data_IF_477539032661
#
_entry.id   IF_477539032661
#
_cell.length_a   1.000
_cell.length_b   1.000
_cell.length_c   1.000
_cell.angle_alpha   90.00
_cell.angle_beta   90.00
_cell.angle_gamma   90.00
#
_symmetry.space_group_name_H-M   'P 1'
#
loop_
_entity.id
_entity.type
_entity.pdbx_description
1 polymer ?
#
# COMPACT_ATOMS: atom_id res chain seq x y z
N UNK A 1 23.30 9.79 -21.59
CA UNK A 1 24.28 8.70 -20.34
C UNK A 1 23.02 9.21 -19.23
N UNK A 2 21.74 8.53 -19.60
CA UNK A 2 21.00 8.49 -18.55
C UNK A 2 20.82 8.18 -16.67
N UNK A 3 20.89 9.09 -16.04
CA UNK A 3 20.58 8.69 -14.94
C UNK A 3 19.91 8.00 -14.13
N UNK A 4 21.08 6.72 -14.05
CA UNK A 4 20.42 5.37 -13.49
C UNK A 4 19.45 6.01 -11.80
N UNK A 5 18.60 5.75 -11.62
CA UNK A 5 18.06 6.17 -10.17
C UNK A 5 18.85 5.47 -9.48
N UNK A 6 19.90 5.68 -8.47
CA UNK A 6 20.26 5.07 -7.52
C UNK A 6 19.38 4.26 -6.10
N UNK A 7 18.66 4.01 -6.38
CA UNK A 7 17.82 3.26 -4.47
C UNK A 7 18.74 3.05 -3.86
N UNK A 8 18.72 2.87 -2.72
CA UNK A 8 19.45 2.51 -1.63
C UNK A 8 19.01 1.14 -1.32
N UNK A 9 19.73 0.39 -0.31
CA UNK A 9 19.57 -0.87 -0.32
C UNK A 9 18.25 -1.51 1.00
N UNK A 10 17.88 0.25 1.36
CA UNK A 10 16.46 -0.21 2.02
C UNK A 10 15.55 -0.08 1.25
N UNK A 11 15.05 0.71 0.11
CA UNK A 11 14.65 1.28 -0.65
C UNK A 11 14.21 -0.37 -1.63
N UNK A 12 15.14 -1.05 -1.65
CA UNK A 12 15.22 -2.21 -2.83
C UNK A 12 14.82 -3.40 -1.37
N UNK A 13 14.08 -3.20 -0.29
CA UNK A 13 13.15 -4.44 0.48
C UNK A 13 12.19 -3.95 0.64
N UNK A 14 11.49 -5.74 0.52
CA UNK A 14 10.02 -5.36 1.12
C UNK A 14 9.78 -5.18 2.39
N UNK A 15 9.01 -4.46 3.29
CA UNK A 15 8.80 -4.21 4.29
C UNK A 15 8.17 -5.60 5.26
N UNK A 16 8.73 -5.81 6.12
CA UNK A 16 7.91 -6.89 6.96
C UNK A 16 6.50 -6.78 7.22
N UNK A 17 5.62 -7.87 6.11
CA UNK A 17 4.34 -7.61 6.44
C UNK A 17 3.43 -7.73 7.34
N UNK A 18 3.15 -6.48 8.15
CA UNK A 18 2.21 -5.81 8.41
C UNK A 18 0.48 -5.76 7.98
N UNK A 19 0.02 -6.88 7.21
CA UNK A 19 -1.46 -6.43 6.82
C UNK A 19 -1.91 -7.85 6.78
N UNK A 20 -3.23 -8.21 6.70
CA UNK A 20 -4.16 -8.97 6.31
C UNK A 20 -5.19 -8.68 5.75
N UNK A 21 -5.90 -9.86 5.11
CA UNK A 21 -6.96 -9.39 4.32
C UNK A 21 -8.60 -9.83 5.12
N UNK A 22 -9.18 -9.29 5.30
CA UNK A 22 -10.50 -10.00 5.86
C UNK A 22 -11.79 -10.08 5.14
N UNK A 23 -12.53 -11.40 5.06
CA UNK A 23 -13.33 -11.59 3.78
C UNK A 23 -14.65 -10.41 4.47
N UNK A 24 -15.05 -9.99 3.47
CA UNK A 24 -16.21 -9.73 3.04
C UNK A 24 -17.89 -9.33 2.35
N UNK A 25 -18.82 -9.59 2.65
CA UNK A 25 -18.93 -10.95 1.49
C UNK A 25 -19.52 -10.54 0.22
N UNK A 26 -19.19 -9.40 -0.65
CA UNK A 26 -18.84 -9.42 -1.77
C UNK A 26 -17.74 -8.71 -2.43
N UNK A 27 -16.71 -8.07 -1.17
CA UNK A 27 -15.90 -7.24 -1.38
C UNK A 27 -14.43 -8.07 -0.65
N UNK A 28 -12.93 -7.06 -0.58
CA UNK A 28 -12.26 -7.76 -0.10
C UNK A 28 -12.25 -6.46 1.22
N UNK A 29 -11.76 -6.43 2.50
CA UNK A 29 -10.95 -5.35 3.37
C UNK A 29 -9.71 -5.60 4.17
N UNK A 30 -9.14 -4.92 3.49
CA UNK A 30 -7.86 -4.96 3.99
C UNK A 30 -7.59 -4.29 5.50
N UNK A 31 -7.31 -5.07 6.26
CA UNK A 31 -6.39 -4.66 7.90
C UNK A 31 -5.09 -4.26 7.35
N UNK A 32 -4.50 -3.22 8.02
CA UNK A 32 -3.48 -3.07 8.05
C UNK A 32 -2.88 -2.09 9.38
N UNK A 33 -1.89 -2.70 9.62
CA UNK A 33 -1.52 -2.05 11.08
C UNK A 33 0.22 -1.45 11.05
N UNK A 34 0.73 -0.97 12.05
CA UNK A 34 2.18 -0.35 12.26
C UNK A 34 2.84 0.04 13.60
N UNK A 35 3.97 0.38 13.52
CA UNK A 35 4.43 1.24 15.19
C UNK A 35 3.48 2.73 14.66
N UNK A 36 3.86 3.39 13.36
CA UNK A 36 2.80 4.77 13.58
C UNK A 36 2.02 4.36 12.18
N UNK A 37 0.66 5.48 12.61
CA UNK A 37 0.06 5.50 11.26
C UNK A 37 0.36 6.14 10.00
N UNK A 38 1.89 6.21 9.88
CA UNK A 38 2.39 6.62 8.18
C UNK A 38 2.66 5.22 7.98
N UNK A 39 3.25 4.12 8.95
CA UNK A 39 3.69 2.74 8.41
C UNK A 39 2.40 2.09 8.10
N UNK A 40 1.16 2.80 8.86
CA UNK A 40 -0.01 1.56 8.95
C UNK A 40 -0.48 2.13 7.37
N UNK A 41 -0.21 3.62 7.24
CA UNK A 41 -1.19 3.40 5.92
C UNK A 41 -0.01 2.66 4.31
N UNK A 42 0.80 2.80 4.37
CA UNK A 42 2.12 2.09 4.03
C UNK A 42 2.00 0.75 3.62
N UNK A 43 1.67 0.12 4.84
CA UNK A 43 1.00 -1.52 4.54
C UNK A 43 -0.26 -1.46 4.21
N UNK A 44 -0.75 -0.47 4.01
CA UNK A 44 -2.52 -0.61 3.15
C UNK A 44 -1.93 -0.19 2.16
N UNK A 45 -1.41 0.33 1.61
CA UNK A 45 -0.71 0.43 -0.24
C UNK A 45 -0.37 -1.40 -0.55
N UNK A 46 0.97 -1.57 0.49
CA UNK A 46 1.30 -2.63 0.18
C UNK A 46 0.40 -4.10 0.18
N UNK A 47 -0.47 -3.81 0.84
CA UNK A 47 -1.76 -4.99 1.09
C UNK A 47 -2.32 -4.85 0.24
N UNK A 48 -2.74 -3.89 -0.87
CA UNK A 48 -3.77 -3.61 -1.77
C UNK A 48 -2.74 -4.35 -3.30
N UNK A 49 -1.77 -3.71 -3.44
CA UNK A 49 -0.71 -4.26 -4.38
C UNK A 49 -0.63 -5.63 -4.53
N UNK A 50 -0.49 -6.30 -3.03
CA UNK A 50 0.00 -7.60 -2.56
C UNK A 50 -1.09 -8.44 -2.71
N UNK A 51 -2.99 -7.45 -2.93
CA UNK A 51 -3.57 -8.14 -3.50
C UNK A 51 -4.00 -8.56 -4.97
N UNK A 52 -3.42 -7.56 -6.09
CA UNK A 52 -2.81 -7.77 -7.83
C UNK A 52 -2.33 -8.03 -8.27
N UNK A 53 -1.18 -8.83 -7.27
CA UNK A 53 -0.27 -9.26 -7.70
C UNK A 53 1.12 -10.10 -6.55
N UNK A 54 1.67 -11.01 -6.85
CA UNK A 54 2.87 -11.58 -6.08
C UNK A 54 3.82 -10.05 -5.74
N UNK A 55 4.10 -9.56 -4.65
CA UNK A 55 4.93 -8.26 -4.64
C UNK A 55 6.43 -8.89 -5.12
N UNK A 56 7.12 -10.08 -4.77
CA UNK A 56 8.68 -10.39 -5.06
C UNK A 56 8.17 -10.78 -6.39
N UNK A 57 7.87 -10.39 -7.36
CA UNK A 57 7.85 -10.64 -8.68
C UNK A 57 8.07 -8.98 -9.44
N UNK A 58 7.81 -7.96 -8.49
CA UNK A 58 8.14 -6.45 -8.66
C UNK A 58 9.45 -6.18 -8.59
N UNK A 59 10.37 -5.57 -9.43
CA UNK A 59 11.83 -5.07 -9.91
C UNK A 59 11.76 -3.29 -9.39
N UNK A 60 12.47 -2.66 -8.29
CA UNK A 60 12.40 -1.51 -8.31
C UNK A 60 13.44 -1.01 -9.31
N UNK A 61 12.53 -0.55 -10.42
CA UNK A 61 13.18 0.42 -11.49
C UNK A 61 12.79 1.69 -11.83
N UNK A 62 11.60 2.42 -10.93
CA UNK A 62 10.82 3.45 -11.04
C UNK A 62 10.65 3.64 -10.17
N UNK A 63 10.86 5.08 -9.08
CA UNK A 63 10.08 5.87 -8.64
C UNK A 63 9.02 6.77 -8.98
N UNK A 64 7.88 7.14 -8.13
CA UNK A 64 6.64 7.69 -8.13
C UNK A 64 6.70 8.48 -6.79
N UNK A 65 6.27 10.13 -6.92
CA UNK A 65 5.68 10.29 -5.69
C UNK A 65 4.13 11.34 -6.11
N UNK A 66 3.56 10.51 -4.91
CA UNK A 66 2.18 11.16 -4.67
C UNK A 66 1.77 11.76 -3.69
N UNK A 67 1.17 12.79 -4.10
CA UNK A 67 0.51 13.74 -2.53
C UNK A 67 -0.63 13.93 -3.32
N UNK A 68 -1.54 14.08 -1.67
CA UNK A 68 -2.93 14.29 -1.60
C UNK A 68 -3.19 14.85 -0.55
N UNK A 69 -3.96 16.32 -0.44
CA UNK A 69 -4.43 17.11 0.55
C UNK A 69 -5.81 17.26 0.60
N UNK A 70 -6.75 17.47 1.11
CA UNK A 70 -7.61 17.45 1.62
C UNK A 70 -7.92 18.97 2.82
N UNK A 71 -8.14 20.09 2.03
CA UNK A 71 -8.50 21.45 2.76
C UNK A 71 -7.27 21.94 3.06
N UNK A 72 -6.90 22.61 3.47
CA UNK A 72 -5.78 23.47 4.02
C UNK A 72 -4.66 22.39 5.46
N UNK A 73 -5.36 21.65 6.29
CA UNK A 73 -4.39 21.12 7.13
C UNK A 73 -4.49 19.80 6.77
N UNK A 74 -4.92 18.86 6.09
CA UNK A 74 -4.87 17.38 5.70
C UNK A 74 -3.51 16.66 4.28
N UNK A 75 -2.66 16.97 4.94
CA UNK A 75 -1.70 16.38 3.22
C UNK A 75 -1.36 14.90 3.59
N UNK A 76 -1.11 14.24 3.07
CA UNK A 76 -0.13 12.98 2.63
C UNK A 76 0.51 13.32 1.70
N UNK A 77 1.90 12.30 1.86
CA UNK A 77 2.80 12.49 0.49
C UNK A 77 3.38 11.16 0.90
N UNK A 78 3.83 10.38 -0.26
CA UNK A 78 4.37 9.04 -0.68
C UNK A 78 5.25 8.94 -1.45
N UNK A 79 5.98 8.17 -1.77
CA UNK A 79 7.05 8.31 -2.52
C UNK A 79 6.69 6.12 -2.69
N UNK A 80 6.31 5.78 -4.35
CA UNK A 80 6.01 4.76 -3.94
C UNK A 80 7.68 3.89 -5.33
N UNK A 81 7.38 2.84 -5.19
CA UNK A 81 8.65 2.10 -6.00
C UNK A 81 8.49 0.68 -6.64
N UNK A 82 8.82 0.31 -7.89
CA UNK A 82 8.17 -0.65 -9.03
C UNK A 82 8.99 -0.73 -10.12
N UNK A 83 7.73 -1.22 -11.22
CA UNK A 83 8.15 -1.05 -12.61
C UNK A 83 6.70 -1.29 -13.04
N UNK A 84 6.28 -1.09 -14.35
CA UNK A 84 5.22 -1.26 -15.18
C UNK A 84 4.81 -3.16 -15.43
N UNK A 85 3.66 -2.85 -14.65
CA UNK A 85 2.75 -4.55 -14.65
C UNK A 85 3.02 -5.18 -16.19
N UNK A 86 3.84 -6.13 -16.15
CA UNK A 86 3.68 -7.24 -17.61
C UNK A 86 3.55 -8.86 -17.32
N UNK A 87 2.81 -8.66 -18.15
CA UNK A 87 1.63 -10.12 -18.44
C UNK A 87 2.97 -11.26 -18.10
N UNK A 88 2.92 -12.69 -17.66
CA UNK A 88 3.74 -13.29 -17.76
C UNK A 88 4.97 -13.20 -16.67
N UNK A 89 5.49 -11.90 -16.28
CA UNK A 89 6.52 -12.08 -15.52
C UNK A 89 5.99 -11.82 -14.15
N UNK A 90 4.77 -11.20 -14.10
CA UNK A 90 4.17 -11.00 -13.04
C UNK A 90 2.81 -11.61 -12.90
N UNK A 91 2.63 -12.17 -12.01
CA UNK A 91 0.82 -13.12 -11.55
C UNK A 91 0.22 -12.77 -11.52
N UNK A 92 -0.95 -12.71 -12.01
CA UNK A 92 -2.12 -11.99 -12.03
C UNK A 92 -3.01 -12.35 -10.62
N UNK A 93 -3.14 -11.86 -9.39
CA UNK A 93 -4.02 -11.50 -8.59
C UNK A 93 -5.16 -11.64 -8.98
N UNK A 94 -5.84 -10.68 -8.31
CA UNK A 94 -7.44 -10.12 -8.33
C UNK A 94 -6.94 -8.35 -9.23
N UNK A 95 -7.95 -7.62 -9.86
CA UNK A 95 -8.56 -6.54 -9.73
C UNK A 95 -8.78 -5.75 -8.74
N UNK A 96 -8.62 -4.44 -8.92
CA UNK A 96 -8.99 -3.77 -8.05
C UNK A 96 -9.68 -2.71 -8.52
N UNK A 97 -11.32 -2.57 -8.73
CA UNK A 97 -12.04 -1.67 -9.22
C UNK A 97 -12.03 -0.59 -8.33
N UNK A 98 -12.27 -0.79 -7.39
CA UNK A 98 -12.54 1.13 -6.75
C UNK A 98 -11.58 0.79 -4.99
N UNK A 99 -11.83 2.15 -4.72
CA UNK A 99 -11.18 1.82 -3.14
C UNK A 99 -12.97 2.65 -2.22
N UNK A 100 -13.41 2.30 -1.32
CA UNK A 100 -14.80 2.67 -0.74
C UNK A 100 -14.32 2.79 0.58
N UNK A 101 -15.50 4.03 1.16
CA UNK A 101 -15.78 4.42 2.16
C UNK A 101 -16.14 3.57 3.28
N UNK A 102 -16.84 2.57 2.77
CA UNK A 102 -17.62 1.24 3.60
C UNK A 102 -16.72 0.88 4.70
N UNK A 103 -17.31 1.00 6.01
CA UNK A 103 -16.66 0.47 6.89
C UNK A 103 -15.41 0.74 7.28
N UNK A 104 -14.68 1.77 6.60
CA UNK A 104 -14.01 2.62 6.57
C UNK A 104 -13.24 3.13 7.97
N UNK A 105 -12.03 2.75 8.76
CA UNK A 105 -11.41 2.89 10.03
C UNK A 105 -9.87 3.35 10.24
N UNK A 106 -10.01 4.56 10.72
CA UNK A 106 -8.35 4.73 11.55
C UNK A 106 -8.43 4.71 12.47
N UNK A 107 -7.53 4.00 12.83
CA UNK A 107 -7.26 3.63 14.34
C UNK A 107 -5.91 4.33 14.75
N UNK A 108 -5.91 5.72 15.62
CA UNK A 108 -4.77 6.33 15.68
C UNK A 108 -4.76 6.53 17.66
N UNK A 109 -4.67 5.40 18.24
CA UNK A 109 -4.27 5.22 19.22
C UNK A 109 -2.66 5.63 20.04
N UNK A 110 -2.19 6.62 20.27
CA UNK A 110 -0.95 6.91 20.32
C UNK A 110 -0.58 6.69 22.19
N UNK A 111 -1.49 6.58 23.08
CA UNK A 111 -1.18 5.97 24.07
C UNK A 111 -1.19 4.52 24.64
N UNK A 112 -1.74 3.49 23.27
CA UNK A 112 -1.60 1.89 23.47
C UNK A 112 -0.69 1.47 22.65
N UNK A 113 0.07 2.82 21.64
CA UNK A 113 0.65 2.62 20.26
C UNK A 113 0.00 1.46 19.18
N UNK A 114 -1.57 1.51 19.12
CA UNK A 114 -2.00 1.09 18.27
C UNK A 114 -2.69 1.80 17.38
N UNK A 115 -1.79 1.91 15.92
CA UNK A 115 -2.21 2.47 14.89
C UNK A 115 -2.41 1.30 13.66
N UNK A 116 -4.16 1.04 13.10
CA UNK A 116 -4.57 0.59 11.89
C UNK A 116 -4.94 1.15 11.48
N UNK A 117 -5.51 0.77 9.93
CA UNK A 117 -6.41 1.01 8.96
C UNK A 117 -7.04 -0.36 8.57
N UNK A 118 -8.38 0.13 8.59
CA UNK A 118 -9.36 -0.85 7.69
C UNK A 118 -9.78 -0.10 6.71
N UNK A 119 -9.74 -0.95 5.73
CA UNK A 119 -10.57 -0.13 4.24
C UNK A 119 -11.06 -1.29 2.92
N UNK A 120 -11.98 -0.91 2.78
CA UNK A 120 -12.73 -1.96 1.56
C UNK A 120 -12.10 -1.53 0.67
N UNK A 121 -12.05 -2.67 -0.33
CA UNK A 121 -11.61 -2.71 -1.59
C UNK A 121 -12.89 -3.52 -2.27
N UNK A 122 -13.21 -3.06 -3.41
CA UNK A 122 -14.07 -3.41 -4.75
C UNK A 122 -13.41 -4.32 -5.86
N UNK A 123 -13.60 -5.75 -5.95
CA UNK A 123 -12.72 -6.27 -6.29
C UNK A 123 -13.28 -6.99 -8.25
#
# INVERSE_FOLDING_TARGET
MGDQEQFTEEELKLPPCKYEYLDHTADVQLHAWGDSLKEAYEQCGIAMFGYMTELPTVEIKQSAEIEATEGEEMRIKCKCYGEEFTLGKHPQGTEVKAITYSAMQIVNDTANKKFEVFVIIDI
#
